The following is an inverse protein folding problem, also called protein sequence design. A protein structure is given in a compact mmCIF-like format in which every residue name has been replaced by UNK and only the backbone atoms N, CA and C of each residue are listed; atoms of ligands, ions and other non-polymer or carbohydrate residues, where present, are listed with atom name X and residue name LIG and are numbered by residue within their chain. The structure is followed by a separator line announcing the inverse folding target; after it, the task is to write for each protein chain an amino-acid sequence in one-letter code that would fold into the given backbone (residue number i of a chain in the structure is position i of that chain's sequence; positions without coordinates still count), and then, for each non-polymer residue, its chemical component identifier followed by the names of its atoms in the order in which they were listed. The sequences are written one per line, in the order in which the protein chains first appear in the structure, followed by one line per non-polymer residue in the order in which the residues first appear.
data_IF_083866461115
#
_entry.id   IF_083866461115
#
_cell.length_a   1.000
_cell.length_b   1.000
_cell.length_c   1.000
_cell.angle_alpha   90.00
_cell.angle_beta   90.00
_cell.angle_gamma   90.00
#
_symmetry.space_group_name_H-M   'P 1'
#
loop_
_entity.id
_entity.type
_entity.pdbx_description
1 polymer ?
#
# COMPACT_ATOMS: atom_id res chain seq x y z
N UNK A 1 0.39 17.56 -23.38
CA UNK A 1 1.72 16.64 -24.48
C UNK A 1 2.35 16.15 -23.81
N UNK A 2 3.56 16.91 -22.56
CA UNK A 2 4.87 16.41 -22.42
C UNK A 2 3.69 15.39 -21.33
N UNK A 3 3.45 15.31 -20.44
CA UNK A 3 2.29 14.39 -19.50
C UNK A 3 2.26 12.95 -19.92
N UNK A 4 2.11 13.38 -20.68
CA UNK A 4 1.57 11.45 -22.00
C UNK A 4 2.80 10.83 -22.57
N UNK A 5 4.23 11.80 -22.63
CA UNK A 5 4.99 11.11 -23.24
C UNK A 5 5.77 10.56 -22.33
N UNK A 6 5.58 11.37 -21.14
CA UNK A 6 6.45 10.58 -19.65
C UNK A 6 5.82 9.69 -19.33
N UNK A 7 4.35 9.59 -19.08
CA UNK A 7 3.25 8.32 -18.86
C UNK A 7 3.65 7.33 -19.68
N UNK A 8 3.86 7.15 -21.22
CA UNK A 8 4.04 6.55 -22.04
C UNK A 8 5.18 5.67 -22.09
N UNK A 9 6.12 6.79 -21.73
CA UNK A 9 8.20 6.49 -21.40
C UNK A 9 7.75 5.27 -20.27
N UNK A 10 7.19 5.86 -18.82
CA UNK A 10 7.17 4.98 -17.84
C UNK A 10 7.13 3.56 -18.28
N UNK A 11 5.59 3.80 -18.76
CA UNK A 11 4.63 2.33 -18.76
C UNK A 11 5.75 1.72 -19.67
N UNK A 12 6.81 1.42 -20.53
CA UNK A 12 7.88 0.79 -21.18
C UNK A 12 8.86 0.49 -20.57
N UNK A 13 9.54 1.48 -19.73
CA UNK A 13 10.67 1.58 -18.52
C UNK A 13 9.61 1.81 -17.01
N UNK A 14 9.21 0.93 -16.57
CA UNK A 14 8.74 0.99 -15.17
C UNK A 14 9.94 1.13 -14.17
N UNK A 15 10.86 0.42 -14.11
CA UNK A 15 11.79 0.72 -13.01
C UNK A 15 12.81 2.02 -13.26
N UNK A 16 12.41 2.73 -13.96
CA UNK A 16 13.20 3.87 -14.41
C UNK A 16 12.64 5.41 -13.48
N UNK A 17 13.80 5.77 -12.57
CA UNK A 17 13.17 6.36 -11.32
C UNK A 17 12.87 7.92 -12.34
N UNK A 18 13.69 8.65 -13.27
CA UNK A 18 13.80 9.44 -13.78
C UNK A 18 13.26 9.63 -14.37
N UNK A 19 11.78 8.86 -15.36
CA UNK A 19 10.57 8.97 -15.95
C UNK A 19 9.73 9.69 -14.87
N UNK A 20 9.32 9.04 -13.28
CA UNK A 20 8.56 8.87 -12.36
C UNK A 20 8.69 10.62 -11.72
N UNK A 21 10.17 10.96 -12.22
CA UNK A 21 10.94 12.55 -11.43
C UNK A 21 10.23 13.17 -12.43
N UNK A 22 10.48 13.32 -14.12
CA UNK A 22 9.36 14.61 -14.63
C UNK A 22 8.15 14.25 -14.40
N UNK A 23 7.33 13.35 -14.55
CA UNK A 23 5.95 12.71 -13.94
C UNK A 23 5.59 14.33 -12.52
N UNK A 24 6.64 14.14 -11.85
CA UNK A 24 6.24 14.52 -10.29
C UNK A 24 6.40 16.02 -10.74
N UNK A 25 7.09 16.71 -11.26
CA UNK A 25 7.44 18.44 -11.46
C UNK A 25 6.28 18.54 -12.45
N UNK A 26 5.40 17.66 -13.69
CA UNK A 26 4.42 17.85 -14.09
C UNK A 26 3.23 17.97 -13.09
N UNK A 27 2.83 17.03 -12.33
CA UNK A 27 2.08 17.00 -11.35
C UNK A 27 2.02 17.93 -10.16
N UNK A 28 2.47 19.35 -10.25
CA UNK A 28 1.80 20.34 -9.62
C UNK A 28 1.12 21.18 -8.52
N UNK A 29 0.26 20.52 -10.08
CA UNK A 29 -1.60 20.94 -8.91
C UNK A 29 -2.33 19.76 -8.03
N UNK A 30 -1.52 19.07 -7.96
CA UNK A 30 -1.91 17.86 -7.23
C UNK A 30 -0.78 17.25 -6.34
N UNK A 31 -0.91 17.97 -5.07
CA UNK A 31 0.66 17.54 -4.00
C UNK A 31 0.75 15.80 -3.87
N UNK A 32 -0.55 15.01 -3.37
CA UNK A 32 -0.76 13.88 -3.40
C UNK A 32 0.09 13.19 -4.66
N UNK A 33 -0.50 13.24 -5.75
CA UNK A 33 0.57 12.75 -6.37
C UNK A 33 1.78 12.64 -6.82
N UNK A 34 1.65 14.35 -6.85
CA UNK A 34 3.40 14.78 -6.46
C UNK A 34 4.30 13.91 -5.72
N UNK A 35 3.58 13.76 -4.42
CA UNK A 35 4.69 12.67 -3.26
C UNK A 35 4.95 12.07 -4.08
N UNK A 36 3.52 10.98 -4.49
CA UNK A 36 3.50 9.81 -4.91
C UNK A 36 4.84 9.36 -5.85
N UNK A 37 5.14 10.22 -6.84
CA UNK A 37 6.04 9.65 -8.17
C UNK A 37 7.51 10.62 -7.89
N UNK A 38 7.73 11.41 -6.52
CA UNK A 38 8.77 11.59 -6.51
C UNK A 38 9.13 10.22 -5.11
N UNK A 39 7.70 9.40 -4.92
CA UNK A 39 8.51 8.61 -3.56
C UNK A 39 8.99 7.72 -4.48
N UNK A 40 8.04 7.25 -5.48
CA UNK A 40 8.54 6.10 -6.74
C UNK A 40 9.86 6.38 -7.75
N UNK A 41 10.13 7.61 -7.49
CA UNK A 41 11.67 7.68 -8.98
C UNK A 41 12.15 7.54 -7.47
N UNK A 42 12.14 7.47 -6.55
CA UNK A 42 13.44 6.81 -5.75
C UNK A 42 13.27 5.30 -5.25
N UNK A 43 11.73 4.69 -4.81
CA UNK A 43 11.88 3.39 -4.41
C UNK A 43 11.70 2.36 -5.84
N UNK A 44 12.02 2.83 -7.30
CA UNK A 44 12.48 1.75 -8.19
C UNK A 44 13.76 1.37 -8.48
N UNK A 45 13.87 0.10 -9.37
CA UNK A 45 15.22 -0.27 -9.04
C UNK A 45 16.72 0.44 -10.08
N UNK A 46 16.06 1.28 -10.67
CA UNK A 46 16.94 2.42 -10.97
C UNK A 46 16.60 3.94 -10.63
N UNK A 47 17.04 4.19 -9.49
CA UNK A 47 16.13 5.24 -8.97
C UNK A 47 17.16 6.53 -9.13
N UNK A 48 16.28 7.60 -9.36
CA UNK A 48 16.93 9.18 -9.55
C UNK A 48 17.26 9.92 -8.55
N UNK A 49 18.34 9.79 -7.92
CA UNK A 49 18.81 10.76 -6.73
C UNK A 49 18.54 11.88 -6.81
N UNK A 50 18.39 12.12 -7.83
CA UNK A 50 18.06 14.64 -7.99
C UNK A 50 16.46 14.54 -7.19
N UNK A 51 15.78 13.42 -7.72
CA UNK A 51 14.13 13.20 -6.55
C UNK A 51 13.99 14.43 -5.38
N UNK A 52 15.47 13.18 -4.64
CA UNK A 52 15.55 13.77 -3.06
C UNK A 52 15.39 15.52 -2.91
N UNK A 53 16.45 15.92 -3.86
CA UNK A 53 16.36 17.84 -3.47
C UNK A 53 15.57 18.29 -4.35
N UNK A 54 14.59 17.59 -5.15
CA UNK A 54 13.09 18.23 -6.08
C UNK A 54 12.02 18.12 -5.18
N UNK A 55 11.91 16.59 -4.95
CA UNK A 55 10.97 17.15 -4.13
C UNK A 55 10.74 17.98 -3.08
N UNK A 56 11.83 18.25 -2.14
CA UNK A 56 11.74 19.63 -1.05
C UNK A 56 10.87 21.07 -1.79
N UNK A 57 11.07 21.25 -2.99
CA UNK A 57 10.03 21.69 -3.56
C UNK A 57 8.19 21.97 -3.17
N UNK A 58 8.13 20.47 -3.24
CA UNK A 58 6.45 20.53 -2.52
C UNK A 58 6.87 20.74 -0.66
N UNK A 59 8.16 19.82 -0.28
CA UNK A 59 7.85 20.16 1.07
C UNK A 59 8.13 21.71 2.03
N UNK A 60 8.96 22.19 1.46
CA UNK A 60 9.53 23.59 2.15
C UNK A 60 8.20 24.54 2.19
N UNK A 61 7.40 24.52 1.24
CA UNK A 61 6.23 25.49 1.37
C UNK A 61 5.18 24.98 2.54
N UNK A 62 4.83 23.65 2.89
CA UNK A 62 4.09 22.60 3.75
C UNK A 62 4.66 22.81 5.21
N UNK A 63 6.17 23.11 5.38
CA UNK A 63 6.57 22.54 6.22
C UNK A 63 7.43 24.04 6.93
N UNK A 64 7.66 25.47 6.25
CA UNK A 64 7.41 26.87 6.58
C UNK A 64 6.00 27.22 7.20
N UNK A 65 4.96 27.13 6.14
CA UNK A 65 3.85 27.45 6.33
C UNK A 65 2.98 26.74 6.06
N UNK A 66 1.75 26.92 6.59
CA UNK A 66 0.21 26.10 5.95
C UNK A 66 -0.13 27.07 5.13
N UNK A 67 0.01 26.07 3.58
CA UNK A 67 -0.38 26.48 2.22
C UNK A 67 -2.00 26.55 2.45
N UNK A 68 -2.57 27.74 1.74
CA UNK A 68 -3.81 28.20 1.68
C UNK A 68 -4.84 27.01 0.35
N UNK A 69 -4.08 26.72 -0.29
CA UNK A 69 -4.50 26.60 -1.67
C UNK A 69 -4.84 24.35 -1.23
N UNK A 70 -4.39 24.07 0.01
CA UNK A 70 -4.49 22.04 -0.38
C UNK A 70 -5.38 21.88 0.55
N UNK A 71 -6.17 21.49 0.24
CA UNK A 71 -6.98 20.34 1.56
C UNK A 71 -6.45 20.05 3.11
N UNK A 72 -7.09 20.28 3.93
CA UNK A 72 -6.24 19.75 5.54
C UNK A 72 -5.59 18.74 5.35
N UNK A 73 -6.58 17.66 4.65
CA UNK A 73 -6.19 16.35 4.93
C UNK A 73 -4.56 16.45 3.98
N UNK A 74 -4.57 16.93 3.02
CA UNK A 74 -3.39 16.85 1.81
C UNK A 74 -2.42 17.10 2.42
N UNK A 75 -2.46 18.33 3.11
CA UNK A 75 -1.52 19.61 3.41
C UNK A 75 -0.51 18.37 4.92
N UNK A 76 -1.66 17.92 5.71
CA UNK A 76 -0.99 17.26 7.11
C UNK A 76 -0.68 15.68 6.26
N UNK A 77 -0.83 15.25 5.73
CA UNK A 77 -0.70 14.04 4.61
C UNK A 77 1.23 14.14 4.36
N UNK A 78 1.01 15.30 3.48
CA UNK A 78 2.35 15.79 2.64
C UNK A 78 3.18 16.25 4.09
N UNK A 79 2.75 16.78 4.83
CA UNK A 79 3.62 17.74 5.40
C UNK A 79 4.44 16.05 6.68
N UNK A 80 3.68 15.10 7.06
CA UNK A 80 4.05 14.26 7.73
C UNK A 80 5.53 13.47 6.67
N UNK A 81 4.84 13.22 5.96
CA UNK A 81 5.95 12.47 4.11
C UNK A 81 7.20 13.53 4.55
N UNK A 82 7.18 14.56 4.59
CA UNK A 82 8.22 15.69 4.60
C UNK A 82 9.10 15.98 5.74
N UNK A 83 8.67 15.58 6.96
CA UNK A 83 9.21 14.92 8.24
C UNK A 83 10.06 13.94 7.94
N UNK A 84 9.46 13.25 7.88
CA UNK A 84 9.82 11.79 7.50
C UNK A 84 10.76 11.71 6.75
N UNK A 85 10.57 12.54 5.31
CA UNK A 85 12.08 12.50 4.71
C UNK A 85 13.26 13.08 4.75
N UNK A 86 12.82 14.37 5.22
CA UNK A 86 13.82 15.66 5.48
C UNK A 86 15.03 15.61 6.52
N UNK A 87 13.96 14.53 8.05
CA UNK A 87 13.94 14.52 9.25
C UNK A 87 14.23 16.16 9.46
N UNK A 88 13.35 16.80 8.56
CA UNK A 88 13.30 18.45 9.50
C UNK A 88 12.04 18.87 9.51
N UNK A 89 11.95 18.86 11.08
CA UNK A 89 10.85 19.26 11.93
C UNK A 89 10.24 18.95 13.71
N UNK A 90 10.03 19.23 14.41
CA UNK A 90 9.94 19.46 15.97
C UNK A 90 8.58 18.27 15.17
N UNK A 91 9.35 17.21 16.55
CA UNK A 91 8.76 15.88 17.23
C UNK A 91 6.83 16.34 17.00
N UNK A 92 7.14 17.14 18.14
CA UNK A 92 5.57 17.85 18.85
C UNK A 92 4.50 17.86 17.14
N UNK A 93 5.46 18.85 16.11
CA UNK A 93 4.84 19.32 14.58
C UNK A 93 4.60 17.65 14.02
N UNK A 94 5.48 17.28 14.13
CA UNK A 94 4.93 15.33 13.43
C UNK A 94 4.11 15.06 13.72
N UNK A 95 4.28 14.86 15.39
CA UNK A 95 2.75 13.91 15.91
C UNK A 95 1.46 14.88 15.83
N UNK A 96 1.13 16.14 15.63
CA UNK A 96 0.07 17.07 15.84
C UNK A 96 -0.31 16.65 14.30
N UNK A 97 0.50 16.46 12.99
CA UNK A 97 0.15 16.57 12.09
C UNK A 97 -0.59 14.84 11.56
N UNK A 98 0.09 13.53 11.94
CA UNK A 98 -0.34 12.49 12.02
C UNK A 98 -1.64 12.39 12.70
N UNK A 99 -1.91 13.00 14.09
CA UNK A 99 -3.23 13.39 14.80
C UNK A 99 -4.22 13.82 13.86
N UNK A 100 -3.86 14.80 13.48
CA UNK A 100 -4.89 16.11 12.63
C UNK A 100 -5.37 14.96 11.12
N UNK A 101 -4.32 14.86 10.62
CA UNK A 101 -4.47 13.65 9.55
C UNK A 101 -5.66 12.71 10.09
N UNK A 102 -5.10 12.07 10.63
CA UNK A 102 -5.94 10.79 11.17
C UNK A 102 -7.29 10.92 11.48
N UNK A 103 -7.83 12.26 12.57
CA UNK A 103 -9.14 12.64 12.70
C UNK A 103 -9.75 13.03 11.56
N UNK A 104 -9.24 13.55 10.71
CA UNK A 104 -10.44 13.88 9.28
C UNK A 104 -10.14 12.65 8.09
N UNK A 105 -9.61 11.87 8.51
CA UNK A 105 -9.19 10.76 7.07
C UNK A 105 -10.49 10.35 6.69
N UNK A 106 -11.52 9.95 7.86
CA UNK A 106 -12.59 8.95 7.58
C UNK A 106 -13.57 9.86 6.78
N UNK A 107 -13.98 11.23 7.66
CA UNK A 107 -14.81 11.97 6.55
C UNK A 107 -14.30 12.80 5.06
N UNK A 108 -13.03 12.57 5.10
CA UNK A 108 -12.15 12.50 4.17
C UNK A 108 -13.03 11.49 2.68
N UNK A 109 -12.79 10.46 3.00
CA UNK A 109 -12.49 9.19 2.28
C UNK A 109 -13.89 9.41 2.00
N UNK A 110 -15.33 9.29 2.76
CA UNK A 110 -16.61 9.59 2.65
C UNK A 110 -17.02 10.43 1.66
N UNK A 111 -16.24 11.70 1.77
CA UNK A 111 -16.92 13.09 1.20
C UNK A 111 -15.99 12.96 -0.63
N UNK A 112 -15.28 12.37 -0.63
CA UNK A 112 -14.74 11.91 -1.80
C UNK A 112 -14.92 11.25 -3.18
N UNK A 113 -15.47 10.17 -2.40
CA UNK A 113 -16.21 9.02 -3.15
C UNK A 113 -15.11 8.48 -4.07
N UNK A 114 -15.78 8.28 -5.76
CA UNK A 114 -14.93 7.87 -6.09
C UNK A 114 -13.57 8.41 -6.73
N UNK A 115 -13.17 9.73 -6.41
CA UNK A 115 -12.22 10.42 -6.71
C UNK A 115 -11.24 9.67 -5.44
N UNK A 116 -11.79 9.39 -4.38
CA UNK A 116 -10.63 8.17 -3.22
C UNK A 116 -9.94 7.36 -4.08
N UNK A 117 -10.49 6.85 -4.92
CA UNK A 117 -9.68 5.77 -5.44
C UNK A 117 -8.35 5.87 -5.92
N UNK A 118 -8.55 7.25 -6.55
CA UNK A 118 -6.72 7.60 -7.44
C UNK A 118 -6.03 8.05 -5.83
N UNK A 119 -6.89 8.77 -5.16
CA UNK A 119 -5.77 9.43 -4.09
C UNK A 119 -5.08 8.36 -2.84
N UNK A 120 -6.26 7.56 -2.69
CA UNK A 120 -5.90 6.08 -2.33
C UNK A 120 -4.67 5.39 -2.26
N UNK A 121 -4.69 5.04 -3.58
CA UNK A 121 -3.40 4.13 -4.03
C UNK A 121 -2.03 5.12 -4.13
N UNK A 122 -2.01 6.48 -4.42
CA UNK A 122 -1.35 7.50 -3.85
C UNK A 122 -0.89 7.83 -2.15
N UNK A 123 -1.87 7.42 -1.29
CA UNK A 123 -1.25 7.59 -0.42
C UNK A 123 -0.73 6.22 0.29
N UNK A 124 -1.22 5.09 -0.02
CA UNK A 124 -0.98 3.46 -0.14
C UNK A 124 0.45 3.09 -0.76
N UNK A 125 1.08 3.81 -1.48
CA UNK A 125 2.24 3.53 -2.08
C UNK A 125 3.44 4.85 -1.78
N UNK A 126 2.49 5.96 -1.19
CA UNK A 126 4.05 6.60 -0.35
C UNK A 126 4.16 6.21 1.33
N UNK A 127 3.07 5.66 1.58
CA UNK A 127 3.45 5.02 2.56
C UNK A 127 4.10 3.68 2.78
N UNK A 128 4.18 3.14 2.05
CA UNK A 128 5.25 1.85 1.10
C UNK A 128 6.63 2.38 1.21
N UNK A 129 6.52 3.69 0.39
CA UNK A 129 7.83 4.14 -0.04
C UNK A 129 8.37 4.85 1.67
N UNK A 130 7.95 5.26 2.27
CA UNK A 130 8.15 5.62 3.67
C UNK A 130 8.89 4.60 4.35
N UNK A 131 8.02 3.61 4.71
CA UNK A 131 8.84 2.13 5.50
C UNK A 131 10.11 1.55 4.35
N UNK A 132 10.62 1.95 3.05
CA UNK A 132 11.52 2.00 2.82
C UNK A 132 12.49 3.09 3.33
N UNK A 133 12.01 3.79 3.77
CA UNK A 133 12.64 4.82 3.95
C UNK A 133 13.22 6.25 2.98
N UNK A 134 12.23 5.78 1.64
CA UNK A 134 12.12 6.62 0.32
C UNK A 134 13.16 6.20 -0.66
N UNK A 135 13.80 4.77 -0.39
CA UNK A 135 14.68 4.48 -1.33
C UNK A 135 16.40 4.02 -0.73
N UNK A 136 16.17 4.75 0.28
CA UNK A 136 17.73 4.74 1.48
C UNK A 136 18.04 3.22 1.39
N UNK A 137 19.16 2.77 0.91
CA UNK A 137 20.05 1.59 0.81
C UNK A 137 20.55 1.32 2.55
N UNK A 138 20.41 1.73 3.24
CA UNK A 138 20.80 1.86 4.19
C UNK A 138 19.18 1.56 5.24
N UNK A 139 18.21 1.84 5.28
CA UNK A 139 17.17 1.48 5.31
C UNK A 139 17.01 0.13 5.74
N UNK A 140 16.12 -0.22 6.89
CA UNK A 140 16.51 -1.80 7.68
C UNK A 140 15.54 -2.46 6.17
N UNK A 141 14.61 -2.31 5.97
CA UNK A 141 13.50 -3.09 5.38
C UNK A 141 14.49 -3.31 3.55
N UNK A 142 15.26 -2.05 3.33
CA UNK A 142 15.98 -1.91 1.87
C UNK A 142 17.16 -2.91 2.08
N UNK A 143 17.59 -2.98 3.00
CA UNK A 143 18.51 -4.30 2.88
C UNK A 143 18.13 -5.42 3.25
N UNK A 144 16.55 -5.90 4.22
CA UNK A 144 16.44 -7.18 4.22
C UNK A 144 16.19 -7.57 2.89
N UNK A 145 15.42 -7.01 1.90
CA UNK A 145 14.68 -7.64 0.89
C UNK A 145 15.86 -7.64 -0.36
N UNK A 146 16.59 -6.95 -0.28
CA UNK A 146 18.38 -7.40 -1.12
C UNK A 146 19.10 -8.49 -0.90
N UNK A 147 18.71 -9.27 0.47
CA UNK A 147 19.08 -10.34 0.61
C UNK A 147 18.14 -11.47 0.23
N UNK A 148 18.74 -12.91 -0.38
CA UNK A 148 17.90 -13.26 -1.33
C UNK A 148 17.89 -14.26 0.47
N UNK A 149 15.99 -15.17 0.26
CA UNK A 149 15.78 -15.70 1.42
C UNK A 149 16.19 -17.17 1.26
N UNK A 150 17.07 -17.40 0.22
CA UNK A 150 17.85 -18.98 0.10
C UNK A 150 18.87 -18.86 0.93
N UNK A 151 19.28 -18.18 1.30
CA UNK A 151 20.96 -18.48 1.83
C UNK A 151 20.85 -18.87 3.39
N UNK A 152 19.65 -18.72 4.50
CA UNK A 152 19.25 -18.70 5.49
C UNK A 152 19.02 -20.04 6.18
N UNK A 153 18.91 -21.23 5.07
CA UNK A 153 18.48 -22.64 5.47
C UNK A 153 19.91 -23.26 5.43
N UNK A 154 20.90 -23.08 5.52
CA UNK A 154 22.49 -23.51 6.02
C UNK A 154 23.26 -23.06 6.73
N UNK A 155 22.92 -22.42 8.20
CA UNK A 155 23.08 -22.86 9.13
C UNK A 155 22.76 -22.84 10.21
N UNK A 156 22.53 -24.03 11.18
CA UNK A 156 21.90 -23.39 12.76
C UNK A 156 23.14 -22.72 13.23
N UNK A 157 22.69 -21.52 13.93
CA UNK A 157 23.61 -20.84 14.90
C UNK A 157 23.97 -19.65 14.27
N UNK A 158 23.46 -18.62 13.76
CA UNK A 158 23.50 -17.18 13.52
C UNK A 158 22.08 -16.75 13.85
N UNK A 159 21.81 -16.09 14.95
CA UNK A 159 20.75 -15.13 15.21
C UNK A 159 21.14 -13.85 14.23
N UNK A 160 20.27 -14.03 13.29
CA UNK A 160 19.95 -12.87 12.49
C UNK A 160 19.83 -11.90 13.35
N UNK A 161 21.19 -10.88 13.23
CA UNK A 161 21.31 -9.55 14.22
C UNK A 161 20.45 -9.21 13.75
N UNK A 162 19.17 -8.80 14.56
CA UNK A 162 17.76 -7.73 14.27
C UNK A 162 18.80 -6.61 14.31
N UNK A 163 18.99 -5.71 13.15
CA UNK A 163 19.75 -4.47 13.60
C UNK A 163 18.19 -3.64 13.91
N UNK A 164 18.49 -3.00 15.66
CA UNK A 164 17.19 -2.30 15.87
C UNK A 164 16.96 -1.14 14.73
N UNK A 165 15.88 -0.92 14.52
CA UNK A 165 15.12 0.15 13.63
C UNK A 165 15.81 1.63 14.32
N UNK A 166 15.42 2.42 12.96
CA UNK A 166 15.94 3.44 13.76
C UNK A 166 14.87 4.20 13.97
N UNK A 167 14.64 5.44 14.49
CA UNK A 167 13.27 5.97 14.99
C UNK A 167 12.68 6.32 14.12
N UNK A 168 13.51 6.97 12.79
CA UNK A 168 12.58 7.42 11.28
C UNK A 168 11.59 6.43 10.93
N UNK A 169 12.35 5.09 11.34
CA UNK A 169 11.46 3.74 10.52
C UNK A 169 10.44 3.36 11.35
N UNK A 170 10.21 3.45 12.81
CA UNK A 170 9.54 2.95 13.53
C UNK A 170 8.26 4.14 13.43
N UNK A 171 9.02 5.54 13.54
CA UNK A 171 7.63 6.13 13.54
C UNK A 171 6.81 6.51 12.38
N UNK A 172 7.62 6.14 10.71
CA UNK A 172 7.20 5.55 9.35
C UNK A 172 6.60 4.45 9.35
N UNK A 173 6.59 3.67 10.17
CA UNK A 173 6.07 2.43 10.50
C UNK A 173 4.60 2.42 11.39
N UNK A 174 4.79 3.24 12.40
CA UNK A 174 3.54 3.71 13.21
C UNK A 174 2.42 4.78 12.29
N UNK A 175 2.74 5.24 11.77
CA UNK A 175 2.14 6.22 10.76
C UNK A 175 1.69 5.48 9.61
N UNK A 176 2.18 4.56 8.94
CA UNK A 176 1.24 3.71 7.88
C UNK A 176 1.11 2.80 8.27
N UNK A 177 1.19 2.08 9.61
CA UNK A 177 0.17 0.88 10.13
C UNK A 177 -1.27 1.63 10.47
N UNK A 178 -1.23 3.10 10.67
CA UNK A 178 -3.08 3.79 10.95
C UNK A 178 -4.16 3.57 10.06
N UNK A 179 -3.29 3.11 8.61
CA UNK A 179 -4.11 2.31 7.42
C UNK A 179 -5.19 1.77 7.98
N UNK A 180 -5.03 0.77 9.00
CA UNK A 180 -6.32 0.44 9.95
C UNK A 180 -7.88 1.56 9.59
N UNK A 181 -7.85 2.25 9.82
CA UNK A 181 -9.01 3.51 9.19
C UNK A 181 -9.49 3.22 8.11
N UNK A 182 -8.42 3.09 6.96
CA UNK A 182 -9.58 2.63 5.89
C UNK A 182 -9.90 1.45 5.97
N UNK A 183 -8.91 0.36 6.34
CA UNK A 183 -9.48 -1.08 6.48
C UNK A 183 -10.75 -1.08 7.46
N UNK A 184 -11.18 -0.06 8.18
CA UNK A 184 -12.70 -0.14 8.77
C UNK A 184 -13.64 -0.14 8.04
N UNK A 185 -13.09 0.59 7.55
CA UNK A 185 -14.21 0.94 5.92
C UNK A 185 -14.64 -0.80 5.57
N UNK A 186 -14.03 -1.31 5.54
CA UNK A 186 -14.41 -3.01 4.38
C UNK A 186 -15.37 -3.12 3.33
N UNK A 187 -16.58 -2.39 3.77
CA UNK A 187 -17.58 -2.49 2.75
C UNK A 187 -17.41 -1.45 2.09
N UNK A 188 -16.34 -0.55 2.12
CA UNK A 188 -16.46 1.01 1.25
C UNK A 188 -15.53 0.31 -0.23
N UNK A 189 -15.89 0.46 -1.34
CA UNK A 189 -15.35 -0.07 -2.09
C UNK A 189 -14.52 1.05 -3.07
N UNK A 190 -14.78 1.74 -2.12
CA UNK A 190 -13.50 3.33 -2.84
C UNK A 190 -11.99 3.11 -1.96
N UNK A 191 -12.09 2.19 -1.03
CA UNK A 191 -10.59 1.93 -0.06
C UNK A 191 -10.02 0.65 -0.46
N UNK A 192 -10.42 -0.03 -1.56
CA UNK A 192 -10.07 -0.74 -2.18
C UNK A 192 -8.52 -0.75 -2.93
N UNK A 193 -8.45 0.15 -3.20
CA UNK A 193 -7.19 0.73 -4.18
C UNK A 193 -5.78 0.43 -3.17
N UNK A 194 -6.00 1.19 -2.35
CA UNK A 194 -5.47 1.94 -1.17
C UNK A 194 -4.89 0.30 -0.84
N UNK A 195 -5.70 -0.46 0.14
CA UNK A 195 -6.16 -1.62 0.59
C UNK A 195 -4.87 -2.40 -0.37
N UNK A 196 -5.02 -2.64 -1.89
CA UNK A 196 -4.56 -3.29 -2.73
C UNK A 196 -2.81 -2.94 -2.54
N UNK A 197 -2.77 -1.96 -2.30
CA UNK A 197 -1.69 -1.26 -2.41
C UNK A 197 -0.22 -1.81 -1.27
N UNK A 198 -1.09 -1.54 -0.19
CA UNK A 198 -0.24 -2.25 1.30
C UNK A 198 -0.16 -3.67 1.00
N UNK A 199 -1.55 -4.06 0.66
CA UNK A 199 -1.27 -5.87 0.88
C UNK A 199 -0.28 -6.04 -0.02
N UNK A 200 0.21 -5.80 -1.52
CA UNK A 200 1.50 -6.05 -2.35
C UNK A 200 2.03 -5.88 -1.60
N UNK A 201 2.67 -4.85 -0.59
CA UNK A 201 3.69 -4.58 -0.21
C UNK A 201 4.13 -5.74 1.11
N UNK A 202 2.46 -6.18 1.83
CA UNK A 202 2.73 -7.24 2.60
C UNK A 202 3.04 -8.21 2.16
N UNK A 203 2.50 -8.60 1.40
CA UNK A 203 2.82 -10.19 0.61
C UNK A 203 4.32 -9.95 0.02
N UNK A 204 4.87 -9.19 -0.10
CA UNK A 204 6.35 -9.14 -1.00
C UNK A 204 7.20 -9.01 0.49
N UNK A 205 6.60 -8.69 2.32
CA UNK A 205 7.42 -8.62 3.24
C UNK A 205 7.49 -10.20 3.65
N UNK A 206 6.06 -10.82 3.84
CA UNK A 206 5.85 -11.77 4.16
C UNK A 206 6.65 -13.13 3.34
N UNK A 207 7.31 -12.76 2.48
CA UNK A 207 8.35 -13.81 1.66
C UNK A 207 9.62 -13.53 2.45
N UNK A 208 10.08 -12.54 3.40
CA UNK A 208 11.60 -12.62 3.72
C UNK A 208 11.08 -12.25 5.46
N UNK A 209 11.21 -13.27 6.13
CA UNK A 209 10.80 -13.31 7.38
C UNK A 209 11.91 -12.33 8.37
N UNK A 210 13.28 -12.11 7.82
CA UNK A 210 13.95 -11.19 8.63
C UNK A 210 12.94 -9.16 7.98
N UNK A 211 12.24 -9.48 7.25
CA UNK A 211 11.98 -8.39 6.85
C UNK A 211 10.10 -8.01 7.82
N UNK A 212 9.53 -9.12 7.38
CA UNK A 212 8.28 -9.05 8.10
C UNK A 212 8.17 -9.00 9.61
N UNK A 213 9.36 -9.31 10.21
CA UNK A 213 9.27 -9.18 11.70
C UNK A 213 9.23 -7.77 12.12
N UNK A 214 9.99 -6.87 11.35
CA UNK A 214 9.75 -5.44 11.78
C UNK A 214 8.29 -5.00 12.14
N UNK A 215 7.03 -5.62 11.50
CA UNK A 215 5.84 -4.94 11.09
C UNK A 215 4.74 -5.87 11.82
N UNK A 216 5.08 -7.38 11.59
CA UNK A 216 4.27 -8.49 12.07
C UNK A 216 3.47 -8.25 13.38
N UNK A 217 4.13 -7.52 14.26
CA UNK A 217 3.49 -7.31 15.60
C UNK A 217 2.59 -6.06 15.91
N UNK A 218 2.88 -4.99 14.98
CA UNK A 218 1.51 -4.03 14.64
C UNK A 218 1.07 -4.04 13.57
N UNK A 219 1.14 -4.88 12.49
CA UNK A 219 0.25 -4.92 11.68
C UNK A 219 -1.28 -5.91 11.32
N UNK A 220 -2.10 -5.20 11.38
CA UNK A 220 -3.44 -5.35 11.70
C UNK A 220 -4.38 -6.59 11.03
N UNK A 221 -3.80 -8.01 11.71
CA UNK A 221 -4.37 -9.26 10.78
C UNK A 221 -5.43 -9.33 11.44
N UNK A 222 -6.28 -9.41 12.65
CA UNK A 222 -7.57 -9.50 12.67
C UNK A 222 -8.30 -8.32 12.12
N UNK A 223 -8.31 -7.31 11.99
CA UNK A 223 -9.01 -6.37 11.18
C UNK A 223 -8.78 -6.77 9.42
N UNK A 224 -7.80 -7.06 8.65
CA UNK A 224 -7.36 -7.70 7.96
C UNK A 224 -8.26 -9.08 7.40
N UNK A 225 -7.97 -9.98 8.37
CA UNK A 225 -9.31 -11.17 8.17
C UNK A 225 -10.73 -10.60 8.29
N UNK A 226 -11.19 -9.75 9.21
CA UNK A 226 -12.26 -9.26 9.25
C UNK A 226 -12.90 -8.47 7.99
N UNK A 227 -12.22 -7.38 7.02
CA UNK A 227 -11.91 -7.70 5.50
C UNK A 227 -12.08 -8.37 4.78
N UNK A 228 -11.10 -9.75 4.75
CA UNK A 228 -11.08 -10.51 3.82
C UNK A 228 -12.20 -11.51 3.80
N UNK A 229 -12.84 -11.90 5.08
CA UNK A 229 -13.84 -12.39 4.93
C UNK A 229 -15.21 -11.69 4.68
N UNK A 230 -15.55 -10.89 4.65
CA UNK A 230 -16.35 -9.89 3.95
C UNK A 230 -16.25 -10.00 2.68
N UNK A 231 -15.01 -9.35 1.81
CA UNK A 231 -15.05 -9.71 0.72
C UNK A 231 -15.55 -10.61 -0.16
N UNK A 232 -14.84 -11.86 0.85
CA UNK A 232 -15.10 -13.65 0.44
C UNK A 232 -17.02 -13.77 0.22
N UNK A 233 -17.66 -13.18 1.36
CA UNK A 233 -19.61 -13.12 1.37
C UNK A 233 -19.70 -12.44 0.70
N UNK A 234 -19.42 -11.25 0.25
CA UNK A 234 -19.82 -9.95 -0.57
C UNK A 234 -19.60 -10.73 -2.74
N UNK A 235 -18.87 -11.15 -2.38
CA UNK A 235 -18.30 -11.55 -3.96
C UNK A 235 -19.97 -12.57 -4.78
N UNK A 236 -20.37 -11.91 -5.57
CA UNK A 236 -21.50 -12.65 -6.81
C UNK A 236 -20.66 -13.57 -7.15
N UNK A 237 -19.54 -13.87 -7.15
CA UNK A 237 -18.75 -14.86 -8.11
C UNK A 237 -17.49 -15.92 -6.92
N UNK A 238 -17.02 -16.57 -7.34
CA UNK A 238 -16.54 -17.70 -6.57
C UNK A 238 -14.86 -16.64 -6.66
N UNK A 239 -14.04 -16.56 -5.89
CA UNK A 239 -12.90 -16.07 -6.37
C UNK A 239 -11.67 -16.99 -6.46
N UNK A 240 -11.25 -17.30 -7.54
CA UNK A 240 -10.28 -17.76 -7.60
C UNK A 240 -8.49 -17.64 -6.86
N UNK A 241 -8.79 -17.76 -5.50
CA UNK A 241 -7.94 -17.91 -4.58
C UNK A 241 -6.25 -18.68 -4.77
N UNK A 242 -6.40 -19.69 -5.38
CA UNK A 242 -5.52 -20.75 -5.61
C UNK A 242 -4.86 -20.70 -6.95
N UNK A 243 -3.65 -20.94 -7.02
CA UNK A 243 -3.14 -21.32 -8.35
C UNK A 243 -2.42 -19.83 -8.76
N UNK A 244 -2.72 -19.48 -10.01
CA UNK A 244 -2.06 -18.26 -10.28
C UNK A 244 -2.69 -17.27 -10.38
N UNK A 245 -1.90 -15.87 -10.62
CA UNK A 245 -2.58 -14.35 -10.44
C UNK A 245 -3.89 -14.72 -11.16
N UNK A 246 -5.13 -13.87 -10.26
CA UNK A 246 -6.28 -13.75 -10.83
C UNK A 246 -6.53 -12.80 -11.67
N UNK A 247 -5.95 -13.45 -13.00
CA UNK A 247 -5.98 -12.63 -14.55
C UNK A 247 -7.34 -12.65 -15.14
N UNK A 248 -7.61 -12.34 -16.41
CA UNK A 248 -8.88 -12.63 -17.39
C UNK A 248 -9.04 -14.34 -17.65
N UNK A 249 -9.94 -15.06 -17.94
CA UNK A 249 -9.82 -16.21 -18.37
C UNK A 249 -8.83 -16.35 -19.77
N UNK A 250 -8.58 -17.49 -19.73
CA UNK A 250 -7.03 -17.49 -20.82
C UNK A 250 -7.41 -17.66 -21.68
N UNK A 251 -6.55 -17.09 -22.63
CA UNK A 251 -6.91 -16.10 -24.20
C UNK A 251 -7.72 -15.03 -23.87
N UNK A 252 -7.96 -14.22 -22.96
CA UNK A 252 -8.43 -13.09 -23.02
C UNK A 252 -6.85 -12.13 -22.76
N UNK A 253 -6.83 -10.98 -22.86
CA UNK A 253 -6.32 -9.55 -22.84
C UNK A 253 -6.18 -9.19 -21.36
N UNK A 254 -5.02 -9.45 -21.05
CA UNK A 254 -5.21 -8.31 -19.30
C UNK A 254 -5.72 -7.12 -19.40
N UNK A 255 -6.45 -7.00 -18.57
CA UNK A 255 -6.79 -5.27 -18.23
C UNK A 255 -6.37 -4.91 -16.33
N UNK A 256 -5.05 -4.17 -16.50
CA UNK A 256 -5.23 -4.07 -15.34
C UNK A 256 -5.14 -3.27 -14.68
N UNK A 257 -5.53 -2.79 -13.48
CA UNK A 257 -5.82 -1.88 -12.67
C UNK A 257 -4.91 -0.44 -12.72
N UNK A 258 -6.07 0.47 -12.62
CA UNK A 258 -5.40 1.99 -12.37
C UNK A 258 -4.27 1.63 -11.55
N UNK A 259 -4.56 1.43 -10.12
CA UNK A 259 -3.23 1.22 -9.31
C UNK A 259 -1.90 -0.45 -9.70
N UNK A 260 -2.31 -0.98 -10.97
CA UNK A 260 -1.24 -1.75 -10.80
C UNK A 260 -0.46 -1.01 -11.73
N UNK A 261 -1.03 -0.52 -12.67
CA UNK A 261 0.25 0.52 -13.25
C UNK A 261 1.13 1.58 -12.30
N UNK A 262 0.32 1.99 -11.20
CA UNK A 262 0.66 2.69 -10.38
C UNK A 262 2.37 2.13 -9.53
N UNK A 263 2.02 1.08 -8.77
CA UNK A 263 3.18 -0.07 -8.04
C UNK A 263 4.00 -0.33 -9.12
N UNK A 264 3.62 -0.86 -10.71
CA UNK A 264 4.62 -1.73 -11.22
C UNK A 264 5.87 -0.71 -11.28
N UNK A 265 6.77 -1.55 -11.27
CA UNK A 265 8.24 -1.16 -11.03
C UNK A 265 8.63 -0.58 -9.78
N UNK A 266 8.28 -0.68 -8.60
CA UNK A 266 8.84 -0.53 -7.56
C UNK A 266 9.45 -1.96 -7.18
N UNK A 267 10.45 -1.79 -6.62
CA UNK A 267 11.60 -2.80 -5.94
C UNK A 267 10.79 -3.76 -4.93
N UNK A 268 9.45 -3.64 -4.49
CA UNK A 268 8.72 -5.09 -4.19
C UNK A 268 7.70 -5.39 -4.58
N UNK A 269 7.50 -5.37 -6.10
CA UNK A 269 6.82 -5.22 -6.90
C UNK A 269 7.16 -6.07 -8.44
N UNK A 270 8.57 -6.75 -8.17
CA UNK A 270 9.49 -7.09 -9.24
C UNK A 270 8.83 -8.71 -9.51
N UNK A 271 8.41 -9.20 -8.65
CA UNK A 271 7.74 -10.70 -9.17
C UNK A 271 6.23 -10.96 -8.84
N UNK A 272 5.46 -9.95 -8.67
CA UNK A 272 3.75 -10.08 -8.49
C UNK A 272 3.13 -10.11 -9.25
N UNK A 273 3.29 -9.81 -10.66
CA UNK A 273 2.89 -9.68 -11.94
C UNK A 273 3.18 -10.67 -12.91
N UNK A 274 2.35 -11.74 -13.36
CA UNK A 274 2.74 -12.32 -14.72
C UNK A 274 3.25 -11.42 -15.75
N UNK A 275 4.69 -12.04 -16.78
CA UNK A 275 5.09 -10.98 -17.54
C UNK A 275 4.63 -10.56 -18.55
N UNK A 276 3.42 -11.32 -19.25
CA UNK A 276 2.41 -10.71 -19.89
C UNK A 276 1.09 -9.30 -19.50
N UNK A 277 1.27 -9.27 -18.25
CA UNK A 277 0.37 -8.32 -17.63
C UNK A 277 0.30 -6.93 -18.22
N UNK A 278 0.99 -6.45 -18.58
CA UNK A 278 1.08 -4.97 -18.88
C UNK A 278 1.09 -4.89 -20.35
N UNK A 279 1.07 -6.17 -21.22
CA UNK A 279 1.38 -6.15 -22.86
C UNK A 279 0.21 -6.11 -23.92
N UNK A 280 -1.14 -5.56 -23.05
CA UNK A 280 -2.29 -5.63 -23.72
C UNK A 280 -2.21 -4.16 -24.52
N UNK A 281 -1.85 -3.85 -25.67
CA UNK A 281 -1.26 -2.67 -26.31
C UNK A 281 -2.96 -2.26 -27.12
N UNK A 282 -4.44 -2.38 -27.17
CA UNK A 282 -5.25 -2.69 -27.22
C UNK A 282 -6.14 -1.52 -26.00
N UNK A 283 -5.41 -1.12 -25.12
CA UNK A 283 -5.69 0.43 -24.22
C UNK A 283 -4.95 0.88 -24.50
N UNK A 284 -5.46 1.86 -24.98
CA UNK A 284 -5.07 3.31 -25.03
C UNK A 284 -4.70 3.65 -23.63
N UNK A 285 -3.62 4.62 -23.19
CA UNK A 285 -3.34 5.98 -22.58
C UNK A 285 -4.06 5.94 -21.21
N UNK A 286 -4.49 7.13 -22.01
CA UNK A 286 -6.25 7.64 -21.26
C UNK A 286 -7.03 6.47 -20.32
N UNK A 287 -6.80 5.30 -21.15
CA UNK A 287 -8.32 4.13 -21.10
C UNK A 287 -7.43 3.84 -19.38
N UNK A 288 -6.23 3.77 -18.79
CA UNK A 288 -5.59 2.47 -18.45
C UNK A 288 -5.60 3.40 -16.84
N UNK A 289 -6.38 4.78 -16.85
CA UNK A 289 -6.66 5.37 -15.69
C UNK A 289 -8.50 5.83 -15.30
N UNK A 290 -8.96 5.07 -16.53
CA UNK A 290 -10.35 5.06 -16.75
C UNK A 290 -10.99 3.70 -15.85
N UNK A 291 -11.40 4.71 -14.88
CA UNK A 291 -12.49 3.30 -13.70
C UNK A 291 -13.71 3.08 -14.22
N UNK A 292 -13.72 1.65 -14.36
CA UNK A 292 -14.87 0.90 -14.60
C UNK A 292 -15.41 0.30 -14.09
N UNK A 293 -17.20 -0.18 -13.55
CA UNK A 293 -17.66 -0.83 -12.63
C UNK A 293 -16.89 -2.25 -12.55
N UNK A 294 -16.64 -3.03 -13.37
CA UNK A 294 -15.89 -4.60 -13.57
C UNK A 294 -14.90 -4.58 -12.41
N UNK A 295 -13.71 -3.02 -12.20
CA UNK A 295 -13.02 -3.10 -11.29
C UNK A 295 -12.77 -3.16 -10.16
N UNK A 296 -13.99 -2.93 -9.31
CA UNK A 296 -14.04 -3.35 -7.92
C UNK A 296 -14.06 -4.80 -7.72
N UNK A 297 -14.64 -5.93 -8.63
CA UNK A 297 -15.01 -7.12 -8.50
C UNK A 297 -13.05 -8.13 -8.81
N UNK A 298 -12.42 -6.94 -9.44
CA UNK A 298 -11.15 -7.35 -10.30
C UNK A 298 -10.42 -6.78 -8.68
N UNK A 299 -10.57 -5.98 -7.42
CA UNK A 299 -9.86 -5.77 -6.43
C UNK A 299 -10.27 -6.62 -5.64
N UNK A 300 -11.44 -7.05 -5.52
CA UNK A 300 -11.90 -7.94 -4.39
C UNK A 300 -11.13 -9.31 -4.25
N UNK A 301 -11.10 -9.63 -5.79
CA UNK A 301 -10.04 -10.71 -6.51
C UNK A 301 -8.62 -10.74 -5.86
N UNK A 302 -8.29 -9.51 -6.49
CA UNK A 302 -6.67 -9.50 -6.30
C UNK A 302 -6.20 -9.47 -4.71
N UNK A 303 -7.19 -8.63 -3.59
CA UNK A 303 -7.26 -8.72 -2.40
C UNK A 303 -6.97 -9.90 -1.79
N UNK A 304 -7.76 -10.83 -2.28
CA UNK A 304 -8.22 -12.37 -1.23
C UNK A 304 -7.33 -13.51 -2.16
N UNK A 305 -6.65 -13.43 -3.05
CA UNK A 305 -5.53 -13.67 -3.52
C UNK A 305 -4.07 -12.94 -3.00
N UNK A 306 -3.90 -12.11 -2.65
CA UNK A 306 -2.77 -12.03 -1.08
C UNK A 306 -2.88 -11.78 -0.30
N UNK A 307 -4.37 -12.31 0.40
CA UNK A 307 -4.73 -12.34 1.68
C UNK A 307 -4.35 -14.21 1.87
N UNK A 308 -4.87 -14.55 0.43
CA UNK A 308 -4.75 -16.57 0.42
C UNK A 308 -3.39 -17.01 -0.07
N UNK A 309 -2.44 -16.22 -0.37
CA UNK A 309 -0.99 -16.17 -0.59
C UNK A 309 -0.09 -15.76 0.66
N UNK A 310 -0.49 -15.50 1.29
CA UNK A 310 0.11 -14.44 2.76
C UNK A 310 -0.31 -16.00 3.98
N UNK A 311 -1.96 -16.08 3.72
CA UNK A 311 -1.94 -17.68 5.03
C UNK A 311 -1.50 -18.40 4.75
N UNK A 312 -1.16 -19.02 3.36
CA UNK A 312 -0.35 -20.60 2.76
C UNK A 312 1.19 -20.09 4.05
N UNK A 313 1.23 -18.82 4.14
CA UNK A 313 2.96 -19.12 5.22
C UNK A 313 2.54 -19.33 6.69
N UNK A 314 1.51 -19.67 6.87
CA UNK A 314 0.59 -20.49 8.12
C UNK A 314 0.98 -19.80 9.47
N UNK A 315 1.71 -18.62 9.14
CA UNK A 315 2.37 -17.81 10.74
C UNK A 315 1.12 -16.91 11.06
N UNK A 316 0.70 -15.64 10.41
CA UNK A 316 -0.01 -14.74 10.78
C UNK A 316 -1.71 -14.72 10.27
N UNK A 317 -2.24 -15.24 8.98
CA UNK A 317 -3.05 -15.49 8.25
C UNK A 317 -3.55 -16.80 8.48
N UNK A 318 -4.17 -17.51 8.68
CA UNK A 318 -4.90 -18.88 8.03
C UNK A 318 -6.17 -18.90 7.29
N UNK A 319 -6.00 -19.87 6.73
CA UNK A 319 -7.39 -20.33 5.63
C UNK A 319 -7.94 -21.20 5.82
N UNK A 320 -9.16 -21.57 6.05
CA UNK A 320 -9.94 -23.29 6.12
C UNK A 320 -10.33 -23.32 4.99
N UNK A 321 -9.95 -24.23 4.35
CA UNK A 321 -10.87 -24.73 2.96
C UNK A 321 -12.03 -25.15 2.71
N UNK A 322 -12.55 -25.51 4.56
CA UNK A 322 -13.84 -26.36 4.76
C UNK A 322 -14.69 -25.46 4.78
N UNK A 323 -14.48 -24.74 6.00
CA UNK A 323 -15.59 -23.34 5.99
C UNK A 323 -14.98 -22.24 5.06
N UNK A 324 -14.29 -22.17 4.33
CA UNK A 324 -13.67 -21.31 3.45
C UNK A 324 -13.86 -19.64 3.94
N UNK A 325 -13.37 -20.09 5.28
CA UNK A 325 -13.11 -18.60 5.59
C UNK A 325 -11.48 -18.40 6.13
N UNK A 326 -11.28 -17.18 5.87
CA UNK A 326 -9.93 -16.82 7.05
C UNK A 326 -9.95 -16.37 8.45
N UNK A 327 -8.78 -16.88 9.18
CA UNK A 327 -8.37 -16.71 10.51
C UNK A 327 -7.38 -16.42 11.05
N UNK A 328 -7.23 -15.36 11.78
CA UNK A 328 -5.76 -14.83 12.38
C UNK A 328 -4.94 -15.98 13.39
N UNK A 329 -3.57 -16.31 13.94
CA UNK A 329 -2.96 -17.16 14.50
C UNK A 329 -3.24 -16.71 15.83
N UNK A 330 -3.30 -16.87 16.89
CA UNK A 330 -3.76 -16.52 18.24
C UNK A 330 -2.94 -15.65 18.29
N UNK A 331 -1.49 -15.55 18.56
CA UNK A 331 -0.46 -14.63 18.56
C UNK A 331 -0.89 -13.07 18.16
N UNK A 332 -1.24 -13.27 17.49
CA UNK A 332 -1.84 -11.97 16.63
C UNK A 332 -3.72 -11.86 16.95
N UNK A 333 -4.41 -12.35 17.69
CA UNK A 333 -5.32 -12.03 17.92
C UNK A 333 -5.78 -11.03 18.72
N UNK A 334 -6.61 -10.29 18.89
CA UNK A 334 -7.05 -8.81 18.98
C UNK A 334 -8.26 -8.70 19.03
N UNK A 335 -9.10 -8.40 20.38
CA UNK A 335 -10.27 -7.87 20.68
C UNK A 335 -10.88 -7.00 19.85
N UNK A 336 -11.74 -6.70 18.82
CA UNK A 336 -11.63 -5.79 18.00
C UNK A 336 -12.70 -4.57 18.24
N UNK A 337 -13.97 -5.29 19.45
CA UNK A 337 -14.54 -4.15 20.09
C UNK A 337 -13.82 -2.89 21.03
N UNK A 338 -12.56 -3.19 21.32
CA UNK A 338 -11.89 -2.11 21.73
C UNK A 338 -11.23 -0.84 20.89
N UNK A 339 -11.30 -1.49 19.45
CA UNK A 339 -10.79 -0.80 18.49
C UNK A 339 -12.36 0.80 18.14
N UNK A 340 -11.09 1.97 17.82
CA UNK A 340 -11.92 2.87 17.92
C UNK A 340 -12.39 2.87 15.99
N UNK A 341 -13.41 3.33 16.20
CA UNK A 341 -14.76 3.02 14.62
C UNK A 341 -14.86 1.91 14.41
N UNK A 342 -14.61 0.71 15.28
CA UNK A 342 -14.95 -0.33 14.56
C UNK A 342 -16.35 -0.79 14.81
N UNK A 343 -17.26 -0.58 16.05
CA UNK A 343 -18.93 -0.49 16.04
C UNK A 343 -19.29 0.21 14.81
N UNK A 344 -18.90 1.59 14.40
CA UNK A 344 -18.98 2.56 13.33
C UNK A 344 -19.18 0.81 12.03
N UNK A 345 -18.08 0.83 12.03
CA UNK A 345 -17.70 -0.04 10.39
C UNK A 345 -19.24 -1.23 10.68
N UNK A 346 -18.76 -2.01 11.43
CA UNK A 346 -19.71 -2.96 11.97
C UNK A 346 -21.86 -2.30 11.87
N UNK A 347 -21.79 -1.23 12.13
CA UNK A 347 -23.31 -0.99 11.98
C UNK A 347 -23.52 -0.48 10.41
N UNK A 348 -22.72 -0.12 9.85
CA UNK A 348 -22.28 0.32 8.24
C UNK A 348 -22.34 -0.53 7.39
N UNK A 349 -21.96 -1.50 7.76
CA UNK A 349 -21.60 -2.70 6.78
C UNK A 349 -21.60 -4.08 6.91
N UNK A 350 -22.61 -4.02 8.67
CA UNK A 350 -23.31 -5.25 8.78
C UNK A 350 -21.87 -6.08 9.79
N UNK A 351 -22.59 -6.87 11.03
CA UNK A 351 -21.69 -7.18 12.00
C UNK A 351 -20.76 -9.04 11.03
N UNK A 352 -19.51 -8.67 10.93
CA UNK A 352 -18.83 -9.72 10.22
C UNK A 352 -19.11 -11.12 11.29
N UNK A 353 -19.78 -12.17 10.56
CA UNK A 353 -19.79 -13.57 11.11
C UNK A 353 -18.43 -13.48 11.95
N UNK A 354 -18.42 -13.39 13.46
CA UNK A 354 -17.82 -13.67 14.38
C UNK A 354 -17.51 -15.18 14.25
N UNK A 355 -16.76 -15.72 13.85
CA UNK A 355 -16.80 -17.41 14.34
C UNK A 355 -16.57 -17.09 15.73
N UNK A 356 -17.41 -17.31 16.58
CA UNK A 356 -17.62 -17.66 18.19
C UNK A 356 -16.36 -18.51 18.30
N UNK A 357 -15.02 -17.94 18.20
CA UNK A 357 -13.67 -18.55 19.44
C UNK A 357 -14.21 -17.78 20.19
N UNK A 358 -14.16 -18.56 21.07
CA UNK A 358 -14.13 -18.48 22.95
C UNK A 358 -12.95 -18.40 23.12
#
# INVERSE_FOLDING_TARGET
VSQHWYSKASNKSPNTGRLYHHLAILARSNALQQLYYYAKSLCVPTPFLTSRESVMTLFNPILDSDPRHLSEVDTNFVRVHGILFSGRGDENKLKASMEKFLTILDSKIAGLTKKWLEAGYFMGIANCCSLLGYGNEFNILMKTLSQQPDETDVTMGNSVLVVPPSESFKTALEFAMQHEIVVLRWGDTNTLPFVHTMMVLIHKLAQYPAAISYLEQVFPWKLTVVMLNYHLESCDFEPRMDGDFPGPEKHKAPRPLPEDYAVRGLIYVDDYYPKEWFTNEKIDEDKRYFELASMVDQRKKRILYLGYKIAAHNRWLRFDTESRRFSVADEYGVDLRNFPGFFVGCCIFGFPAFDSCA
#
